data_IF_571295407306
#
_entry.id   IF_571295407306
#
_cell.length_a   1.000
_cell.length_b   1.000
_cell.length_c   1.000
_cell.angle_alpha   90.00
_cell.angle_beta   90.00
_cell.angle_gamma   90.00
#
_symmetry.space_group_name_H-M   'P 1'
#
loop_
_entity.id
_entity.type
_entity.pdbx_description
1 polymer ?
#
# COMPACT_ATOMS: atom_id res chain seq x y z
N UNK A 1 -8.56 -5.10 -6.72
CA UNK A 1 -7.17 -4.55 -6.12
C UNK A 1 -5.87 -5.92 -7.27
N UNK A 2 -5.19 -5.21 -7.44
CA UNK A 2 -4.30 -6.29 -7.86
C UNK A 2 -3.10 -5.80 -7.90
N UNK A 3 -1.70 -7.04 -7.45
CA UNK A 3 -0.74 -7.18 -6.64
C UNK A 3 0.17 -7.70 -7.41
N UNK A 4 1.09 -7.46 -7.56
CA UNK A 4 2.38 -7.96 -8.09
C UNK A 4 3.53 -7.72 -7.46
N UNK A 5 4.32 -8.97 -7.62
CA UNK A 5 5.60 -9.22 -7.12
C UNK A 5 6.67 -9.19 -7.69
N UNK A 6 7.68 -8.50 -7.27
CA UNK A 6 9.13 -8.00 -7.96
C UNK A 6 10.44 -8.39 -7.20
N UNK A 7 10.90 -9.12 -6.95
CA UNK A 7 12.45 -9.62 -6.31
C UNK A 7 11.56 -9.19 -4.48
N UNK A 8 12.21 -8.15 -3.75
CA UNK A 8 12.13 -7.91 -2.69
C UNK A 8 10.59 -7.20 -2.43
N UNK A 9 9.69 -6.89 -3.33
CA UNK A 9 8.62 -5.69 -3.39
C UNK A 9 7.50 -6.36 -3.94
N UNK A 10 6.44 -5.69 -3.45
CA UNK A 10 5.11 -6.05 -3.40
C UNK A 10 4.53 -4.50 -4.15
N UNK A 11 3.83 -4.58 -5.09
CA UNK A 11 3.58 -3.68 -5.68
C UNK A 11 1.72 -3.55 -5.91
N UNK A 12 1.00 -3.07 -5.21
CA UNK A 12 -0.97 -2.71 -5.01
C UNK A 12 -1.24 -1.70 -5.80
N UNK A 13 -2.33 -1.90 -6.88
CA UNK A 13 -2.75 -1.18 -7.96
C UNK A 13 -4.49 -1.61 -7.66
N UNK A 14 -4.61 -0.12 -7.82
CA UNK A 14 -6.08 -0.32 -7.81
C UNK A 14 -6.62 -0.40 -9.18
N UNK A 15 -7.52 -1.07 -9.46
CA UNK A 15 -8.78 -0.96 -11.02
C UNK A 15 -9.79 -0.06 -10.55
N UNK A 16 -10.02 0.94 -11.63
CA UNK A 16 -10.94 1.83 -11.33
C UNK A 16 -12.06 1.29 -12.46
N UNK A 17 -12.91 1.80 -12.07
CA UNK A 17 -14.65 1.31 -12.99
C UNK A 17 -14.60 1.29 -14.30
N UNK A 18 -13.76 2.50 -14.80
CA UNK A 18 -13.55 3.19 -16.11
C UNK A 18 -12.60 1.97 -16.77
N UNK A 19 -11.55 1.17 -16.21
CA UNK A 19 -10.87 0.14 -16.89
C UNK A 19 -9.00 0.99 -16.03
N UNK A 20 -9.46 1.79 -15.85
CA UNK A 20 -7.54 2.14 -15.53
C UNK A 20 -6.89 1.84 -14.49
N UNK A 21 -5.90 2.05 -14.40
CA UNK A 21 -5.15 1.24 -13.13
C UNK A 21 -4.20 2.60 -12.66
N UNK A 22 -4.68 2.69 -11.35
CA UNK A 22 -3.67 3.19 -10.24
C UNK A 22 -3.11 2.84 -9.62
N UNK A 23 -1.61 3.28 -9.35
CA UNK A 23 -1.10 2.85 -8.32
C UNK A 23 -1.33 3.26 -6.97
N UNK A 24 -1.34 2.39 -5.76
CA UNK A 24 -1.73 2.70 -4.64
C UNK A 24 -0.44 2.37 -3.57
N UNK A 25 0.20 1.24 -3.56
CA UNK A 25 1.16 1.46 -2.33
C UNK A 25 2.38 0.42 -3.11
N UNK A 26 3.24 0.53 -2.64
CA UNK A 26 4.79 -0.77 -2.49
C UNK A 26 4.72 -1.15 -1.45
N UNK A 27 5.00 -2.30 -1.12
CA UNK A 27 5.51 -3.18 0.15
C UNK A 27 7.24 -4.16 -0.42
N UNK A 28 7.96 -3.27 0.71
CA UNK A 28 9.55 -4.12 0.91
C UNK A 28 9.37 -4.98 2.19
N UNK A 29 9.91 -6.25 1.59
CA UNK A 29 9.73 -7.48 2.47
C UNK A 29 11.29 -7.08 2.99
N UNK A 30 11.05 -7.16 4.51
CA UNK A 30 12.01 -6.86 5.31
C UNK A 30 12.64 -7.65 6.05
N UNK A 31 13.03 -9.01 5.87
CA UNK A 31 13.31 -10.10 6.02
C UNK A 31 12.27 -10.89 6.99
N UNK A 32 11.40 -10.40 7.72
CA UNK A 32 10.39 -11.05 8.79
C UNK A 32 9.13 -10.95 7.93
N UNK A 33 8.36 -12.06 7.91
CA UNK A 33 6.98 -12.12 7.59
C UNK A 33 5.83 -10.78 8.11
N UNK A 34 6.20 -10.23 8.98
CA UNK A 34 5.07 -9.27 9.77
C UNK A 34 5.74 -8.09 9.49
N UNK A 35 7.06 -7.88 8.77
CA UNK A 35 7.43 -6.67 8.92
C UNK A 35 8.00 -6.27 7.52
N UNK A 36 7.23 -5.65 7.11
CA UNK A 36 7.12 -4.85 5.06
C UNK A 36 7.40 -3.31 5.30
N UNK A 37 7.90 -2.45 4.99
CA UNK A 37 8.65 -1.62 4.58
C UNK A 37 7.60 -0.91 3.70
N UNK A 38 6.82 0.23 4.18
CA UNK A 38 5.62 0.65 3.60
C UNK A 38 6.13 1.70 2.53
N UNK A 39 5.48 2.06 1.60
CA UNK A 39 5.64 3.42 0.75
C UNK A 39 4.19 3.89 0.02
N UNK A 40 3.57 4.48 0.32
CA UNK A 40 1.90 4.82 -0.59
C UNK A 40 2.46 5.95 -1.72
N UNK A 41 1.73 5.47 -2.64
CA UNK A 41 2.04 6.48 -4.10
C UNK A 41 0.96 7.68 -4.01
N UNK A 42 1.34 8.84 -4.09
CA UNK A 42 1.37 9.95 -4.05
C UNK A 42 0.56 11.23 -4.84
N UNK A 43 -0.62 10.72 -5.65
CA UNK A 43 -0.93 11.16 -7.09
C UNK A 43 -0.14 12.28 -6.91
N UNK A 44 -0.62 13.23 -6.15
CA UNK A 44 0.01 14.77 -6.64
C UNK A 44 1.79 15.31 -6.80
N UNK A 45 2.27 14.08 -6.15
CA UNK A 45 3.92 14.13 -6.76
C UNK A 45 3.77 13.06 -7.94
N UNK A 46 3.25 12.23 -8.28
CA UNK A 46 3.46 10.90 -8.89
C UNK A 46 4.95 10.21 -8.76
N UNK A 47 4.62 9.76 -7.15
CA UNK A 47 6.01 9.29 -6.93
C UNK A 47 5.55 8.77 -5.87
N UNK A 48 6.44 7.77 -5.20
CA UNK A 48 5.93 6.92 -3.92
C UNK A 48 6.86 7.65 -2.83
N UNK A 49 6.20 7.67 -2.18
CA UNK A 49 6.73 8.27 -0.63
C UNK A 49 6.78 7.39 0.37
N UNK A 50 8.02 6.74 1.03
CA UNK A 50 7.94 6.15 2.32
C UNK A 50 6.77 6.99 3.49
N UNK A 51 5.83 5.93 3.72
CA UNK A 51 5.12 6.44 4.65
C UNK A 51 5.01 5.73 6.01
N UNK A 52 4.82 6.53 6.80
CA UNK A 52 4.61 5.84 8.29
C UNK A 52 3.27 5.71 8.47
N UNK A 53 3.38 4.02 8.96
CA UNK A 53 1.77 3.52 9.22
C UNK A 53 1.23 4.33 10.22
N UNK A 54 -0.13 4.08 11.02
CA UNK A 54 -0.96 4.73 12.10
C UNK A 54 -0.18 4.31 13.17
N UNK A 55 0.63 3.50 13.38
CA UNK A 55 1.43 2.56 14.42
C UNK A 55 2.86 3.40 15.03
N UNK A 56 3.04 4.53 13.87
CA UNK A 56 3.91 5.27 14.03
C UNK A 56 5.52 4.68 13.91
N UNK A 57 5.33 3.41 12.96
CA UNK A 57 6.28 2.31 12.35
C UNK A 57 6.74 2.58 10.94
N UNK A 58 7.54 2.87 10.05
CA UNK A 58 8.14 2.67 8.94
C UNK A 58 7.91 1.21 7.98
N UNK A 59 7.25 0.08 9.04
CA UNK A 59 7.27 -1.27 8.50
C UNK A 59 6.07 -1.49 9.58
N UNK A 60 5.33 -2.47 9.23
CA UNK A 60 4.19 -3.47 9.48
C UNK A 60 4.22 -4.67 9.40
N UNK A 61 3.00 -4.70 9.73
CA UNK A 61 2.16 -5.94 8.54
C UNK A 61 1.38 -5.83 7.40
N UNK A 62 1.58 -6.26 6.29
CA UNK A 62 1.29 -5.83 4.78
C UNK A 62 -0.46 -5.21 5.02
N UNK A 63 -1.17 -6.20 5.65
CA UNK A 63 -2.84 -5.75 5.90
C UNK A 63 -2.87 -4.14 6.39
N UNK A 64 -2.07 -3.85 7.83
CA UNK A 64 -1.97 -2.34 8.15
C UNK A 64 -1.74 -0.97 6.85
N UNK A 65 -0.81 -1.75 6.64
CA UNK A 65 -0.48 -0.84 4.86
C UNK A 65 -1.43 -0.72 3.84
N UNK A 66 -2.27 -2.14 3.45
CA UNK A 66 -3.18 -1.98 2.60
C UNK A 66 -4.62 -1.23 3.19
N UNK A 67 -4.70 -1.25 4.53
CA UNK A 67 -5.97 -0.32 4.97
C UNK A 67 -5.64 0.89 4.81
N UNK A 68 -4.54 1.13 5.61
CA UNK A 68 -4.54 2.83 5.03
C UNK A 68 -4.25 3.18 3.73
N UNK A 69 -3.45 2.54 2.48
CA UNK A 69 -3.46 2.92 1.14
C UNK A 69 -5.02 3.22 0.94
N UNK A 70 -6.10 2.10 1.10
CA UNK A 70 -7.48 2.17 1.26
C UNK A 70 -8.28 2.93 1.21
N UNK A 71 -7.93 3.29 2.66
CA UNK A 71 -8.58 4.53 3.50
C UNK A 71 -8.41 5.44 2.87
N UNK A 72 -6.61 5.87 2.38
CA UNK A 72 -6.58 7.40 1.60
C UNK A 72 -7.10 7.72 0.23
N UNK A 73 -7.04 6.61 -0.52
CA UNK A 73 -7.71 6.60 -1.56
C UNK A 73 -9.05 6.47 -2.68
N UNK A 74 -9.64 5.41 -1.33
CA UNK A 74 -11.44 4.86 -2.11
C UNK A 74 -11.86 5.44 -0.78
N UNK A 75 -11.51 6.41 0.28
CA UNK A 75 -12.86 6.37 1.11
C UNK A 75 -13.61 5.37 1.77
N UNK A 76 -12.90 4.16 1.66
CA UNK A 76 -13.19 2.93 2.76
C UNK A 76 -12.57 3.16 3.64
N UNK A 77 -13.17 3.22 4.81
CA UNK A 77 -12.61 3.01 6.23
C UNK A 77 -13.73 1.82 6.32
N UNK A 78 -13.21 0.31 6.13
CA UNK A 78 -13.99 -0.59 6.33
C UNK A 78 -12.28 -2.02 6.95
N UNK A 79 -12.57 -1.35 7.99
CA UNK A 79 -11.78 -2.76 9.22
C UNK A 79 -12.50 -3.79 8.53
N UNK A 80 -12.60 -5.00 8.10
CA UNK A 80 -12.96 -6.26 7.65
C UNK A 80 -13.96 -6.69 9.44
N UNK A 81 -14.64 -6.71 10.09
CA UNK A 81 -15.40 -7.61 10.62
C UNK A 81 -15.43 -9.05 10.23
#
# INVERSE_FOLDING_TARGET
MDVRFCGAFAYGTARLPDGDTMPLMRLRYGGLAARWGFAVYLASKNARQESILPTSHTAGAPEDALDTACGLYLGDLAPWI
#
